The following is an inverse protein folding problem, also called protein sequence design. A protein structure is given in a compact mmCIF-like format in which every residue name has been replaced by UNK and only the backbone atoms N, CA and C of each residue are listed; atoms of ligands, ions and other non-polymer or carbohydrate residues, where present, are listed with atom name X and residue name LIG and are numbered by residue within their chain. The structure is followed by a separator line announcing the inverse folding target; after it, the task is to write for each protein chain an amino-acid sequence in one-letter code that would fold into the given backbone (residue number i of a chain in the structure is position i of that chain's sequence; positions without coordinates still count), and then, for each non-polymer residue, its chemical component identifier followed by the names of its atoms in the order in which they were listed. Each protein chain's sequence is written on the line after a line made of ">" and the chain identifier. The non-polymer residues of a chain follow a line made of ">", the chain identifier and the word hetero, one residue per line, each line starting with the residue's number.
data_IF_304952983920
#
_entry.id   IF_304952983920
#
_cell.length_a   1.000
_cell.length_b   1.000
_cell.length_c   1.000
_cell.angle_alpha   90.00
_cell.angle_beta   90.00
_cell.angle_gamma   90.00
#
_symmetry.space_group_name_H-M   'P 1'
#
loop_
_entity.id
_entity.type
_entity.pdbx_description
1 polymer ?
#
# COMPACT_ATOMS: atom_id res chain seq x y z
N UNK A 1 22.51 0.81 -23.53
CA UNK A 1 22.65 -0.63 -22.97
C UNK A 1 22.05 -1.46 -23.01
N UNK A 2 21.89 -2.84 -23.80
CA UNK A 2 20.87 -3.68 -24.03
C UNK A 2 20.05 -4.41 -23.28
N UNK A 3 19.44 -3.58 -24.01
CA UNK A 3 18.09 -4.61 -23.40
C UNK A 3 17.89 -6.22 -23.68
N UNK A 4 17.49 -7.10 -22.32
CA UNK A 4 17.27 -8.35 -22.70
C UNK A 4 15.91 -8.20 -23.80
N UNK A 5 15.44 -8.73 -24.42
CA UNK A 5 14.51 -8.50 -25.72
C UNK A 5 14.98 -9.67 -26.48
N UNK A 6 13.84 -10.60 -26.15
CA UNK A 6 13.13 -11.30 -26.66
C UNK A 6 12.59 -10.52 -27.83
N UNK A 7 12.47 -10.78 -29.29
CA UNK A 7 12.46 -10.18 -30.31
C UNK A 7 10.28 -10.30 -30.16
N UNK A 8 9.74 -11.89 -30.07
CA UNK A 8 8.94 -12.29 -29.85
C UNK A 8 8.24 -13.02 -28.30
N UNK A 9 6.83 -13.05 -28.55
CA UNK A 9 6.60 -13.79 -27.13
C UNK A 9 5.73 -14.92 -27.54
N UNK A 10 6.14 -16.28 -27.71
CA UNK A 10 4.96 -16.54 -27.66
C UNK A 10 3.43 -16.89 -27.07
N UNK A 11 2.57 -17.02 -28.29
CA UNK A 11 0.64 -17.27 -27.40
C UNK A 11 0.16 -18.44 -27.35
N UNK A 12 0.59 -18.92 -25.62
CA UNK A 12 0.12 -20.51 -25.46
C UNK A 12 -1.64 -20.73 -25.32
N UNK A 13 -1.76 -21.61 -26.35
CA UNK A 13 -3.42 -21.82 -27.36
C UNK A 13 -3.60 -22.77 -26.00
N UNK A 14 -4.72 -22.90 -25.23
CA UNK A 14 -6.06 -23.39 -24.85
C UNK A 14 -6.29 -24.61 -25.34
N UNK A 15 -6.57 -25.57 -24.42
CA UNK A 15 -7.33 -26.62 -24.78
C UNK A 15 -8.95 -26.55 -25.72
N UNK A 16 -8.83 -27.22 -27.04
CA UNK A 16 -9.97 -26.35 -27.65
C UNK A 16 -9.85 -25.61 -28.57
N UNK A 17 -8.62 -24.80 -28.41
CA UNK A 17 -8.61 -23.58 -29.57
C UNK A 17 -7.72 -24.21 -30.54
N UNK A 18 -8.10 -23.68 -31.63
CA UNK A 18 -7.40 -23.75 -33.38
C UNK A 18 -5.84 -23.08 -32.92
N UNK A 19 -5.22 -23.88 -33.51
CA UNK A 19 -4.07 -23.30 -33.39
C UNK A 19 -3.79 -21.81 -34.07
N UNK A 20 -3.39 -20.68 -33.30
CA UNK A 20 -3.75 -19.59 -34.01
C UNK A 20 -2.61 -19.26 -35.25
N UNK A 21 -2.81 -18.35 -36.15
CA UNK A 21 -2.05 -18.43 -37.13
C UNK A 21 -0.68 -17.81 -36.91
N UNK A 22 -0.30 -17.15 -35.84
CA UNK A 22 0.56 -15.66 -35.29
C UNK A 22 1.57 -16.51 -33.91
N UNK A 23 1.90 -17.12 -34.32
CA UNK A 23 2.63 -17.75 -33.16
C UNK A 23 3.48 -17.23 -32.20
N UNK A 24 3.72 -15.92 -32.78
CA UNK A 24 4.01 -15.22 -31.96
C UNK A 24 4.21 -13.16 -31.88
N UNK A 25 3.65 -12.87 -30.80
CA UNK A 25 3.57 -11.38 -30.81
C UNK A 25 5.08 -10.75 -30.76
N UNK A 26 5.07 -9.72 -30.88
CA UNK A 26 6.20 -8.50 -30.66
C UNK A 26 6.01 -8.53 -29.16
N UNK A 27 7.52 -8.50 -29.02
CA UNK A 27 7.95 -7.72 -27.61
C UNK A 27 7.53 -6.72 -26.83
N UNK A 28 6.54 -6.15 -26.01
CA UNK A 28 6.69 -4.62 -25.88
C UNK A 28 7.27 -4.05 -25.21
N UNK A 29 7.91 -2.83 -25.51
CA UNK A 29 9.26 -1.71 -25.64
C UNK A 29 8.71 -1.76 -23.92
N UNK A 30 8.04 -1.63 -22.90
CA UNK A 30 7.49 -1.48 -21.70
C UNK A 30 8.53 -2.54 -20.91
N UNK A 31 8.62 -3.76 -21.59
CA UNK A 31 9.69 -4.49 -20.76
C UNK A 31 10.99 -4.57 -21.03
N UNK A 32 11.22 -3.57 -21.76
CA UNK A 32 12.82 -3.04 -21.70
C UNK A 32 13.40 -2.02 -20.97
N UNK A 33 12.34 -1.42 -20.27
CA UNK A 33 12.94 -0.52 -19.25
C UNK A 33 13.82 -1.03 -18.03
N UNK A 34 14.40 0.10 -17.67
CA UNK A 34 15.13 -0.51 -16.33
C UNK A 34 14.92 -0.77 -14.96
N UNK A 35 15.38 -1.48 -14.43
CA UNK A 35 14.26 -2.30 -13.05
C UNK A 35 15.31 -1.63 -11.89
N UNK A 36 13.96 -0.41 -11.56
CA UNK A 36 14.46 0.20 -10.51
C UNK A 36 13.79 -0.13 -9.01
N UNK A 37 14.25 -1.36 -8.50
CA UNK A 37 13.78 -1.70 -6.78
C UNK A 37 13.34 -0.23 -6.03
N UNK A 38 14.27 1.29 -5.89
CA UNK A 38 14.18 2.37 -5.25
C UNK A 38 12.90 2.78 -5.42
N UNK A 39 12.65 3.30 -7.06
CA UNK A 39 11.22 3.91 -7.27
C UNK A 39 10.01 3.15 -6.92
N UNK A 40 10.54 1.79 -7.37
CA UNK A 40 9.06 0.61 -7.50
C UNK A 40 8.61 1.06 -5.39
N UNK A 41 9.62 0.73 -4.86
CA UNK A 41 8.96 0.77 -3.24
C UNK A 41 9.08 1.91 -2.64
N UNK A 42 9.45 2.96 -3.22
CA UNK A 42 9.48 4.60 -3.06
C UNK A 42 7.47 4.88 -3.07
N UNK A 43 7.43 4.38 -4.36
CA UNK A 43 6.27 5.00 -4.98
C UNK A 43 4.47 3.60 -4.36
N UNK A 44 5.26 2.70 -3.93
CA UNK A 44 4.61 1.50 -3.09
C UNK A 44 4.26 2.35 -1.36
N UNK A 45 5.21 3.05 -1.39
CA UNK A 45 5.09 3.31 0.32
C UNK A 45 3.84 4.89 -0.06
N UNK A 46 3.75 5.19 -0.77
CA UNK A 46 2.84 6.29 -0.75
C UNK A 46 1.54 6.12 -1.20
N UNK A 47 1.29 5.03 -2.34
CA UNK A 47 0.09 4.59 -2.51
C UNK A 47 -0.49 3.78 -1.49
N UNK A 48 0.77 2.67 -0.72
CA UNK A 48 -0.19 1.86 0.94
C UNK A 48 -0.40 2.54 1.84
N UNK A 49 0.25 4.36 1.90
CA UNK A 49 -0.53 5.32 2.34
C UNK A 49 -1.83 5.72 2.57
N UNK A 50 -2.08 6.24 1.06
CA UNK A 50 -3.08 6.60 0.26
C UNK A 50 -4.53 5.72 0.52
N UNK A 51 -4.16 4.58 0.76
CA UNK A 51 -5.43 3.72 1.44
C UNK A 51 -6.06 3.50 2.75
N UNK A 52 -4.85 4.26 3.38
CA UNK A 52 -5.75 3.89 4.75
C UNK A 52 -6.82 4.91 5.14
N UNK A 53 -7.76 4.99 6.24
CA UNK A 53 -8.57 5.32 6.40
C UNK A 53 -8.54 6.35 7.72
N UNK A 54 -8.47 8.04 7.52
CA UNK A 54 -8.08 8.39 8.45
C UNK A 54 -8.35 8.13 10.04
N UNK A 55 -7.86 7.89 10.66
CA UNK A 55 -8.93 7.71 12.26
C UNK A 55 -7.60 8.81 13.23
N UNK A 56 -8.31 9.29 14.33
CA UNK A 56 -8.19 10.21 15.37
C UNK A 56 -8.72 9.90 16.70
N UNK A 57 -8.32 10.17 17.94
CA UNK A 57 -9.38 10.22 18.98
C UNK A 57 -10.26 11.78 18.81
N UNK A 58 -11.05 11.12 19.49
CA UNK A 58 -12.27 12.29 19.60
C UNK A 58 -11.82 13.39 19.77
N UNK A 59 -12.07 14.44 19.04
CA UNK A 59 -11.68 16.11 18.45
C UNK A 59 -11.78 16.94 20.08
N UNK A 60 -12.97 16.17 21.12
CA UNK A 60 -13.33 16.76 22.61
C UNK A 60 -12.44 15.96 23.56
N UNK A 61 -11.87 14.67 23.38
CA UNK A 61 -10.88 14.32 24.13
C UNK A 61 -9.58 14.99 24.64
N UNK A 62 -9.75 15.05 26.18
CA UNK A 62 -9.36 15.60 26.63
C UNK A 62 -9.26 17.02 27.00
N UNK A 63 -10.44 17.57 26.48
CA UNK A 63 -10.71 18.95 27.13
C UNK A 63 -12.30 19.48 27.18
N UNK A 64 -12.85 18.06 27.99
CA UNK A 64 -14.16 18.59 28.50
C UNK A 64 -13.87 17.93 30.35
N UNK A 65 -12.89 18.34 30.99
CA UNK A 65 -12.05 19.08 32.34
C UNK A 65 -11.81 19.91 32.28
N UNK A 66 -12.66 21.03 33.28
CA UNK A 66 -12.48 22.21 32.90
C UNK A 66 -10.87 22.02 33.89
N UNK A 67 -9.92 23.14 33.59
CA UNK A 67 -8.68 22.96 34.79
C UNK A 67 -7.93 23.65 34.22
N UNK A 68 -6.72 24.32 35.59
CA UNK A 68 -6.15 25.76 35.28
C UNK A 68 -5.16 25.15 36.04
N UNK A 69 -3.97 25.86 35.54
CA UNK A 69 -2.82 25.87 36.36
C UNK A 69 -2.56 26.44 37.90
N UNK A 70 -1.97 26.24 39.03
CA UNK A 70 -2.52 26.86 40.15
C UNK A 70 -0.96 27.44 40.30
N UNK A 71 -0.47 27.73 39.71
CA UNK A 71 0.85 28.69 39.47
C UNK A 71 2.23 27.87 39.78
N UNK A 72 2.81 29.11 40.47
CA UNK A 72 4.74 28.66 41.72
C UNK A 72 3.82 28.60 43.05
N UNK A 73 4.77 27.74 43.54
CA UNK A 73 5.06 27.36 45.02
C UNK A 73 3.95 26.50 45.83
N UNK A 74 3.87 25.54 45.07
CA UNK A 74 3.11 24.12 45.33
C UNK A 74 3.81 22.99 45.26
N UNK A 75 5.07 23.36 45.46
CA UNK A 75 6.04 21.87 44.45
C UNK A 75 5.63 21.36 43.96
N UNK A 76 4.88 21.39 42.94
CA UNK A 76 4.15 20.70 41.81
C UNK A 76 4.62 21.33 40.55
N UNK A 77 4.34 20.68 39.93
CA UNK A 77 4.63 21.08 37.95
C UNK A 77 3.51 22.01 37.42
N UNK A 78 3.53 23.25 36.74
CA UNK A 78 3.05 24.01 36.29
C UNK A 78 1.73 23.41 35.32
N UNK A 79 1.50 22.65 35.54
CA UNK A 79 0.05 21.46 34.25
C UNK A 79 -1.10 22.03 34.97
N UNK A 80 -2.05 22.49 34.03
CA UNK A 80 -3.24 22.72 34.31
C UNK A 80 -4.35 21.93 35.23
N UNK A 81 -4.77 21.89 36.60
CA UNK A 81 -5.41 20.48 37.23
C UNK A 81 -6.97 20.81 37.34
N UNK A 82 -7.56 19.69 37.64
CA UNK A 82 -8.76 19.54 37.48
C UNK A 82 -9.13 20.30 38.74
N UNK A 83 -9.86 21.13 39.27
CA UNK A 83 -10.81 21.93 40.05
C UNK A 83 -11.48 21.23 41.35
N UNK A 84 -11.61 21.49 42.41
CA UNK A 84 -12.43 20.98 43.32
C UNK A 84 -11.51 20.31 44.65
N UNK A 85 -12.48 19.37 45.20
CA UNK A 85 -12.16 18.39 46.34
C UNK A 85 -13.20 16.60 46.40
N UNK A 86 -12.81 16.03 46.88
CA UNK A 86 -13.44 14.84 47.21
C UNK A 86 -13.50 13.38 46.54
N UNK A 87 -12.52 14.03 45.22
CA UNK A 87 -12.91 12.56 44.07
C UNK A 87 -11.38 12.64 44.06
N UNK A 88 -10.91 11.33 43.74
CA UNK A 88 -9.12 10.83 43.45
C UNK A 88 -9.00 11.71 42.38
N UNK A 89 -9.96 12.23 40.93
CA UNK A 89 -9.48 12.57 40.19
C UNK A 89 -9.15 14.36 40.35
N UNK A 90 -9.71 14.91 41.64
CA UNK A 90 -9.27 16.34 41.53
C UNK A 90 -7.64 16.21 41.97
N UNK A 91 -7.14 17.75 41.52
CA UNK A 91 -5.90 17.90 41.68
C UNK A 91 -5.37 16.62 40.99
N UNK A 92 -5.09 16.49 39.93
CA UNK A 92 -4.84 15.21 38.91
C UNK A 92 -4.25 16.43 37.30
N UNK A 93 -3.26 16.27 36.91
CA UNK A 93 -2.96 16.80 35.82
C UNK A 93 -3.70 17.17 34.67
N UNK A 94 -4.41 17.83 33.74
CA UNK A 94 -5.15 17.71 32.86
C UNK A 94 -4.81 18.65 31.40
N UNK A 95 -5.23 18.83 30.12
CA UNK A 95 -4.96 19.26 28.59
C UNK A 95 -3.50 18.41 28.00
N UNK A 96 -2.41 18.60 29.23
CA UNK A 96 -1.15 18.21 28.53
C UNK A 96 -0.53 16.67 27.97
N UNK A 97 -0.13 16.71 26.83
CA UNK A 97 0.06 15.81 26.01
C UNK A 97 0.94 14.75 26.94
N UNK A 98 1.65 15.16 27.49
CA UNK A 98 2.22 14.11 28.64
C UNK A 98 1.59 14.22 30.02
N UNK A 99 0.05 14.26 30.25
CA UNK A 99 -1.18 14.45 31.09
C UNK A 99 -1.84 12.48 30.05
N UNK A 100 -2.34 11.85 31.17
CA UNK A 100 -3.01 10.67 30.64
C UNK A 100 -4.89 11.53 29.79
N UNK A 101 -4.43 11.33 28.18
CA UNK A 101 -5.39 11.68 27.54
C UNK A 101 -5.18 12.83 26.38
N UNK A 102 -4.01 13.06 26.79
CA UNK A 102 -3.70 14.32 25.49
C UNK A 102 -3.64 13.70 23.78
N UNK A 103 -3.67 14.77 22.90
CA UNK A 103 -3.63 14.69 21.70
C UNK A 103 -2.84 14.87 20.77
N UNK A 104 -3.20 14.11 19.33
CA UNK A 104 -1.22 14.04 18.74
C UNK A 104 -2.44 14.38 17.40
N UNK A 105 -1.57 15.30 16.12
CA UNK A 105 -2.52 14.96 14.81
C UNK A 105 -1.03 14.28 13.90
N UNK A 106 -1.78 13.69 12.73
CA UNK A 106 -1.27 13.13 11.79
C UNK A 106 -1.74 13.40 10.42
N UNK A 107 -1.29 13.44 9.03
CA UNK A 107 -1.24 13.30 7.80
C UNK A 107 -0.94 12.02 7.28
N UNK A 108 -2.69 11.40 6.84
CA UNK A 108 -2.12 10.44 5.78
C UNK A 108 -1.80 10.35 4.27
N UNK A 109 -2.49 11.19 4.07
CA UNK A 109 -2.50 11.07 1.99
C UNK A 109 -0.92 11.66 1.76
N UNK A 110 -0.44 11.11 0.79
CA UNK A 110 0.64 11.63 0.10
C UNK A 110 0.67 11.90 -1.30
N UNK A 111 0.58 13.09 -2.20
CA UNK A 111 0.49 12.94 -3.66
C UNK A 111 1.95 12.47 -4.17
N UNK A 112 1.29 11.54 -4.86
CA UNK A 112 2.18 10.94 -5.96
C UNK A 112 2.69 11.47 -7.20
N UNK A 113 3.77 11.59 -8.05
CA UNK A 113 3.89 12.54 -9.14
C UNK A 113 3.60 11.01 -10.01
N UNK A 114 2.75 11.59 -11.38
CA UNK A 114 2.64 10.86 -12.33
C UNK A 114 3.17 10.27 -13.24
N UNK A 115 4.56 10.77 -13.54
CA UNK A 115 5.70 10.78 -14.05
C UNK A 115 6.58 9.69 -13.45
N UNK A 116 6.76 9.82 -11.80
CA UNK A 116 7.36 8.50 -11.02
C UNK A 116 6.40 7.31 -10.88
N UNK A 117 5.28 7.42 -11.02
CA UNK A 117 4.53 6.84 -10.84
C UNK A 117 4.29 5.41 -12.45
N UNK A 118 4.58 6.15 -13.49
CA UNK A 118 4.81 5.68 -14.74
C UNK A 118 6.00 4.88 -14.95
N UNK A 119 7.17 5.40 -14.65
CA UNK A 119 8.08 4.80 -14.47
C UNK A 119 8.34 3.41 -13.24
N UNK A 120 7.37 3.36 -12.30
CA UNK A 120 7.70 2.36 -11.34
C UNK A 120 6.68 1.55 -11.87
N UNK A 121 5.44 1.28 -12.63
CA UNK A 121 4.95 0.11 -13.43
C UNK A 121 5.46 -0.18 -14.26
N UNK A 122 6.49 0.68 -15.04
CA UNK A 122 6.92 -0.29 -16.48
C UNK A 122 8.15 -1.06 -15.64
N UNK A 123 8.92 -0.58 -14.59
CA UNK A 123 9.74 -1.17 -13.79
C UNK A 123 9.10 -2.41 -13.22
N UNK A 124 8.07 -2.36 -12.91
CA UNK A 124 6.92 -3.35 -12.41
C UNK A 124 7.03 -4.76 -13.57
N UNK A 125 6.74 -4.18 -14.37
CA UNK A 125 6.06 -5.02 -15.59
C UNK A 125 7.66 -5.69 -16.40
N UNK A 126 9.05 -5.28 -16.31
CA UNK A 126 9.94 -5.46 -16.69
C UNK A 126 10.28 -6.33 -15.38
N UNK A 127 10.43 -6.34 -14.46
CA UNK A 127 10.84 -7.49 -13.64
C UNK A 127 9.49 -8.80 -13.51
N UNK A 128 8.41 -8.85 -13.84
CA UNK A 128 7.85 -10.31 -14.37
C UNK A 128 8.40 -10.92 -15.24
N UNK A 129 8.94 -10.43 -16.61
CA UNK A 129 9.22 -10.50 -17.55
C UNK A 129 10.63 -11.42 -17.25
N UNK A 130 11.54 -11.41 -16.42
CA UNK A 130 12.65 -12.03 -15.01
C UNK A 130 12.30 -13.17 -14.25
N UNK A 131 12.63 -14.51 -14.96
CA UNK A 131 12.16 -15.25 -14.62
C UNK A 131 13.11 -15.34 -12.59
N UNK A 132 14.45 -14.94 -13.02
CA UNK A 132 15.08 -15.23 -11.29
C UNK A 132 14.60 -14.12 -10.59
N UNK A 133 13.98 -12.95 -11.20
CA UNK A 133 13.23 -12.20 -9.61
C UNK A 133 11.89 -12.81 -9.66
N UNK A 134 11.16 -13.23 -10.24
CA UNK A 134 9.82 -14.35 -10.20
C UNK A 134 10.02 -15.31 -8.93
N UNK A 135 11.31 -15.95 -9.07
CA UNK A 135 11.26 -17.01 -8.24
C UNK A 135 12.19 -16.70 -6.76
N UNK A 136 13.03 -15.68 -7.41
CA UNK A 136 13.78 -14.76 -5.95
C UNK A 136 12.33 -13.62 -5.26
N UNK A 137 11.40 -13.92 -5.88
CA UNK A 137 10.02 -13.34 -4.96
C UNK A 137 9.27 -14.42 -4.29
N UNK A 138 9.67 -15.58 -4.42
CA UNK A 138 9.53 -16.88 -3.95
C UNK A 138 7.82 -17.30 -4.81
N UNK A 139 7.49 -16.92 -5.71
CA UNK A 139 6.69 -18.02 -7.21
C UNK A 139 7.08 -19.30 -7.70
N UNK A 140 6.21 -20.04 -7.36
CA UNK A 140 6.54 -21.72 -7.85
C UNK A 140 6.40 -21.19 -9.28
N UNK A 141 7.50 -21.79 -9.69
CA UNK A 141 7.42 -21.55 -11.99
C UNK A 141 7.87 -22.67 -12.84
N UNK A 142 8.49 -23.35 -11.64
CA UNK A 142 9.14 -24.91 -12.73
C UNK A 142 8.56 -25.54 -13.79
N UNK A 143 7.11 -25.61 -13.46
CA UNK A 143 6.86 -26.19 -14.96
C UNK A 143 5.71 -25.23 -16.06
N UNK A 144 6.54 -23.52 -15.92
CA UNK A 144 5.67 -22.79 -16.60
C UNK A 144 6.91 -22.43 -18.10
N UNK A 145 6.49 -22.78 -18.74
CA UNK A 145 7.62 -22.73 -20.26
C UNK A 145 8.73 -21.08 -20.56
N UNK A 146 7.38 -20.20 -20.34
CA UNK A 146 8.28 -18.81 -20.65
C UNK A 146 7.68 -17.82 -19.98
N UNK A 147 8.28 -16.39 -19.58
CA UNK A 147 7.68 -15.13 -18.84
C UNK A 147 7.91 -14.17 -19.66
N UNK A 148 7.02 -13.20 -20.04
CA UNK A 148 5.49 -13.26 -19.49
C UNK A 148 5.07 -14.40 -20.27
N UNK A 149 3.90 -15.03 -19.59
CA UNK A 149 3.61 -15.64 -20.31
C UNK A 149 1.99 -15.08 -20.71
N UNK A 150 1.85 -15.11 -22.17
CA UNK A 150 0.96 -14.66 -22.89
C UNK A 150 -0.26 -15.67 -23.16
N UNK A 151 -1.49 -15.81 -23.20
CA UNK A 151 -2.38 -16.95 -23.75
C UNK A 151 -3.63 -15.95 -24.63
N UNK A 152 -3.99 -17.03 -25.51
CA UNK A 152 -5.37 -16.45 -26.38
C UNK A 152 -6.10 -16.05 -25.52
N UNK A 153 -7.00 -15.25 -26.57
CA UNK A 153 -7.89 -14.26 -26.37
C UNK A 153 -9.44 -15.16 -25.99
N UNK A 154 -9.51 -16.30 -26.22
CA UNK A 154 -9.99 -17.25 -26.08
C UNK A 154 -10.84 -17.20 -24.34
N UNK A 155 -9.69 -17.34 -23.19
CA UNK A 155 -9.62 -17.31 -21.95
C UNK A 155 -10.35 -16.46 -21.44
N UNK A 156 -11.21 -15.14 -21.97
CA UNK A 156 -11.25 -14.13 -21.80
C UNK A 156 -12.93 -14.31 -21.20
N UNK A 157 -13.72 -15.50 -22.03
CA UNK A 157 -14.91 -15.69 -22.27
C UNK A 157 -15.11 -16.29 -21.40
N UNK A 158 -14.83 -16.55 -20.26
CA UNK A 158 -14.39 -17.97 -19.28
C UNK A 158 -15.38 -17.23 -18.03
N UNK A 159 -16.48 -18.22 -17.65
CA UNK A 159 -17.24 -17.61 -16.90
C UNK A 159 -16.98 -18.64 -15.03
N UNK A 160 -16.43 -20.01 -15.51
CA UNK A 160 -16.81 -20.90 -14.36
C UNK A 160 -15.15 -21.11 -13.93
N UNK A 161 -15.48 -21.12 -12.58
CA UNK A 161 -13.79 -21.46 -11.58
C UNK A 161 -13.53 -22.63 -11.72
N UNK A 162 -14.18 -23.67 -12.50
CA UNK A 162 -14.00 -25.39 -12.74
C UNK A 162 -13.05 -24.89 -13.98
N UNK A 163 -13.01 -24.11 -14.98
CA UNK A 163 -12.54 -23.80 -16.05
C UNK A 163 -11.35 -23.38 -16.23
N UNK A 164 -11.18 -21.99 -15.22
CA UNK A 164 -10.32 -21.48 -14.79
C UNK A 164 -9.21 -22.09 -14.22
N UNK A 165 -9.53 -23.18 -13.32
CA UNK A 165 -8.75 -24.14 -12.96
C UNK A 165 -7.85 -24.93 -13.57
N UNK A 166 -8.66 -25.54 -14.99
CA UNK A 166 -8.01 -26.71 -16.01
C UNK A 166 -7.08 -25.98 -16.94
N UNK A 167 -7.33 -24.81 -17.18
CA UNK A 167 -6.17 -23.86 -17.64
C UNK A 167 -5.25 -23.56 -17.20
N UNK A 168 -4.87 -23.17 -15.79
CA UNK A 168 -4.35 -22.80 -14.86
C UNK A 168 -3.31 -24.19 -14.54
N UNK A 169 -3.67 -25.69 -14.79
CA UNK A 169 -3.13 -26.46 -14.90
C UNK A 169 -2.63 -26.72 -16.17
N UNK A 170 -2.88 -26.54 -17.03
CA UNK A 170 -2.62 -26.94 -18.65
C UNK A 170 -1.08 -26.12 -18.35
N UNK A 171 -1.40 -25.00 -18.20
CA UNK A 171 -0.12 -23.91 -18.28
C UNK A 171 0.77 -23.94 -17.36
N UNK A 172 0.52 -25.27 -16.52
CA UNK A 172 1.77 -25.25 -15.26
C UNK A 172 1.97 -24.40 -14.37
N UNK A 173 0.81 -23.19 -14.44
CA UNK A 173 0.58 -22.41 -13.17
C UNK A 173 0.13 -22.37 -12.01
N UNK A 174 -0.62 -23.60 -12.00
CA UNK A 174 -1.10 -23.86 -10.90
C UNK A 174 -0.75 -24.15 -9.64
N UNK A 175 0.84 -24.65 -9.79
CA UNK A 175 1.40 -25.09 -8.36
C UNK A 175 1.47 -23.91 -7.38
N UNK A 176 1.45 -22.47 -7.97
CA UNK A 176 1.40 -21.29 -7.52
C UNK A 176 0.59 -21.25 -6.68
N UNK A 177 -0.80 -21.47 -7.52
CA UNK A 177 -2.30 -21.31 -6.27
C UNK A 177 -2.48 -22.47 -5.57
N UNK A 178 -2.04 -23.68 -5.73
CA UNK A 178 -2.10 -24.49 -4.71
C UNK A 178 -0.72 -24.09 -3.48
N UNK A 179 0.31 -23.53 -3.60
CA UNK A 179 1.16 -22.88 -2.60
C UNK A 179 0.15 -21.65 -1.48
N UNK A 180 -0.48 -20.82 -2.46
CA UNK A 180 -1.05 -19.89 -1.83
C UNK A 180 -2.70 -20.54 -0.87
N UNK A 181 -3.18 -21.63 -1.10
CA UNK A 181 -4.02 -22.37 -0.94
C UNK A 181 -3.42 -22.92 0.48
N UNK A 182 -2.19 -23.20 0.57
CA UNK A 182 -1.72 -23.98 1.91
C UNK A 182 -1.16 -22.76 3.12
N UNK A 183 -1.07 -21.84 2.62
CA UNK A 183 -0.02 -20.54 3.12
C UNK A 183 -0.95 -19.70 3.83
N UNK A 184 -2.05 -20.22 3.95
CA UNK A 184 -3.32 -19.25 5.06
C UNK A 184 -3.18 -19.18 6.30
N UNK A 185 -2.20 -18.17 6.97
CA UNK A 185 -1.72 -17.99 7.96
C UNK A 185 -2.37 -17.27 9.17
N UNK A 186 -2.54 -17.33 10.40
CA UNK A 186 -3.31 -16.67 11.53
C UNK A 186 -2.77 -15.52 11.69
N UNK A 187 -2.92 -14.41 11.26
CA UNK A 187 -2.48 -13.30 11.84
C UNK A 187 -2.21 -13.03 13.04
N UNK A 188 -0.92 -12.56 13.35
CA UNK A 188 -0.55 -12.58 15.15
C UNK A 188 -1.07 -10.82 15.29
N UNK A 189 -1.42 -10.83 16.75
CA UNK A 189 -1.71 -9.99 17.38
C UNK A 189 -3.37 -9.06 17.26
N UNK A 190 -3.62 -7.96 17.60
CA UNK A 190 -4.88 -7.21 17.23
C UNK A 190 -5.69 -7.40 15.78
N UNK A 191 -4.72 -7.74 15.03
CA UNK A 191 -5.60 -7.63 13.34
C UNK A 191 -6.74 -9.17 13.32
N UNK A 192 -6.72 -9.84 14.54
CA UNK A 192 -7.85 -11.09 14.08
C UNK A 192 -9.18 -10.06 14.70
N UNK A 193 -9.16 -9.18 15.49
CA UNK A 193 -10.63 -8.69 16.51
C UNK A 193 -11.10 -7.54 14.89
N UNK A 194 -10.51 -7.03 13.94
CA UNK A 194 -10.37 -6.08 12.91
C UNK A 194 -11.06 -7.01 11.38
N UNK A 195 -11.23 -8.43 11.79
CA UNK A 195 -11.69 -8.81 9.95
C UNK A 195 -10.37 -9.18 9.37
N UNK A 196 -9.30 -9.20 9.91
CA UNK A 196 -8.27 -9.38 9.16
C UNK A 196 -7.32 -10.51 9.55
N UNK A 197 -7.88 -11.77 10.13
CA UNK A 197 -7.66 -12.95 10.27
C UNK A 197 -6.83 -13.51 9.99
N UNK A 198 -6.79 -14.13 8.66
CA UNK A 198 -5.89 -14.68 7.49
C UNK A 198 -5.13 -13.89 7.12
N UNK A 199 -4.18 -14.10 6.52
CA UNK A 199 -2.83 -13.73 5.82
C UNK A 199 -2.34 -15.00 4.83
N UNK A 200 -2.97 -14.24 3.42
CA UNK A 200 -2.92 -15.28 2.31
C UNK A 200 -1.75 -14.75 1.56
N UNK A 201 -0.85 -15.71 1.00
CA UNK A 201 0.09 -15.52 0.13
C UNK A 201 -0.35 -14.77 -1.64
N UNK A 202 0.47 -13.97 -2.17
CA UNK A 202 0.08 -13.66 -3.60
C UNK A 202 0.52 -14.38 -4.43
N UNK A 203 -0.06 -14.98 -5.57
CA UNK A 203 -0.42 -16.27 -6.49
C UNK A 203 0.06 -15.12 -7.81
N UNK A 204 -0.77 -16.08 -8.52
CA UNK A 204 -0.32 -15.39 -10.23
C UNK A 204 -1.57 -14.12 -10.18
N UNK A 205 -0.91 -13.25 -10.99
CA UNK A 205 -1.52 -11.80 -11.77
C UNK A 205 -2.16 -12.35 -13.13
N UNK A 206 -3.56 -11.99 -13.10
CA UNK A 206 -4.04 -12.33 -14.50
C UNK A 206 -4.44 -10.85 -15.31
N UNK A 207 -4.05 -10.81 -16.04
CA UNK A 207 -4.16 -9.59 -16.85
C UNK A 207 -4.83 -9.35 -17.92
N UNK A 208 -5.83 -9.03 -18.22
CA UNK A 208 -7.01 -8.92 -19.11
C UNK A 208 -7.30 -7.82 -20.23
N UNK A 209 -7.84 -7.68 -21.24
CA UNK A 209 -7.68 -6.09 -22.11
C UNK A 209 -9.27 -5.83 -22.28
N UNK A 210 -10.25 -6.82 -22.35
CA UNK A 210 -11.59 -6.27 -22.63
C UNK A 210 -12.13 -5.74 -21.47
N UNK A 211 -13.12 -4.88 -21.41
CA UNK A 211 -13.82 -4.00 -20.71
C UNK A 211 -15.02 -4.75 -20.59
N UNK A 212 -15.50 -5.26 -18.93
CA UNK A 212 -16.89 -6.31 -18.81
C UNK A 212 -16.38 -7.39 -19.08
N UNK A 213 -15.54 -7.72 -19.37
CA UNK A 213 -14.94 -9.87 -19.45
C UNK A 213 -15.63 -10.53 -18.32
N UNK A 214 -15.78 -11.51 -18.41
CA UNK A 214 -16.25 -12.32 -17.51
C UNK A 214 -15.56 -12.71 -16.92
N UNK A 215 -13.96 -13.10 -17.22
CA UNK A 215 -12.73 -13.78 -16.36
C UNK A 215 -12.73 -13.23 -15.22
N UNK A 216 -13.03 -11.98 -14.52
CA UNK A 216 -12.85 -11.64 -13.60
C UNK A 216 -13.60 -12.12 -12.02
N UNK A 217 -14.70 -13.04 -13.11
CA UNK A 217 -15.80 -13.73 -11.91
C UNK A 217 -15.31 -14.97 -11.76
N UNK A 218 -14.14 -15.59 -13.14
CA UNK A 218 -13.78 -17.07 -12.80
C UNK A 218 -12.77 -16.84 -12.56
N UNK A 219 -12.02 -16.25 -12.00
CA UNK A 219 -10.41 -15.92 -11.69
C UNK A 219 -10.72 -15.18 -9.94
N UNK A 220 -11.41 -14.46 -9.45
CA UNK A 220 -11.18 -14.04 -8.48
C UNK A 220 -11.35 -15.14 -7.09
N UNK A 221 -12.74 -15.78 -6.97
CA UNK A 221 -12.52 -16.97 -5.85
C UNK A 221 -11.42 -17.56 -6.05
N UNK A 222 -10.18 -17.85 -6.61
CA UNK A 222 -9.04 -18.53 -6.85
C UNK A 222 -7.83 -17.97 -5.08
N UNK A 223 -7.52 -19.19 -4.59
CA UNK A 223 -6.62 -18.57 -3.60
C UNK A 223 -5.05 -17.70 -3.98
N UNK A 224 -5.34 -16.58 -3.62
CA UNK A 224 -4.23 -15.91 -3.66
C UNK A 224 -3.98 -15.18 -5.29
N UNK A 225 -4.65 -15.27 -5.84
CA UNK A 225 -5.13 -14.92 -7.51
C UNK A 225 -5.72 -13.34 -7.68
N UNK A 226 -5.07 -12.58 -8.40
CA UNK A 226 -5.45 -11.22 -8.42
C UNK A 226 -5.63 -11.25 -10.10
N UNK A 227 -6.79 -10.21 -10.37
CA UNK A 227 -6.84 -9.87 -11.69
C UNK A 227 -7.21 -8.25 -11.70
N UNK A 228 -6.20 -8.19 -13.20
CA UNK A 228 -6.46 -6.61 -13.57
C UNK A 228 -7.09 -6.53 -15.16
N UNK A 229 -7.32 -4.71 -15.02
CA UNK A 229 -7.49 -4.94 -16.16
C UNK A 229 -6.18 -4.01 -16.70
N UNK A 230 -5.84 -3.90 -17.83
CA UNK A 230 -4.31 -3.61 -18.77
C UNK A 230 -4.53 -1.89 -18.52
N UNK A 231 -5.77 -1.28 -19.12
CA UNK A 231 -5.43 0.03 -18.64
C UNK A 231 -5.96 0.61 -17.19
N UNK A 232 -6.26 -0.11 -16.17
CA UNK A 232 -6.54 0.29 -14.83
C UNK A 232 -4.69 -0.16 -13.93
N UNK A 233 -4.01 -0.77 -14.74
CA UNK A 233 -3.03 -1.56 -14.16
C UNK A 233 -2.02 -0.51 -13.16
N UNK A 234 -2.02 -0.82 -12.10
CA UNK A 234 -1.60 -0.15 -10.97
C UNK A 234 0.05 -0.67 -10.54
N UNK A 235 0.97 -0.19 -9.98
CA UNK A 235 1.25 -1.05 -8.76
C UNK A 235 0.93 -2.38 -8.08
N UNK A 236 0.98 -3.19 -8.65
CA UNK A 236 0.88 -4.07 -7.46
C UNK A 236 1.50 -4.19 -6.22
N UNK A 237 0.42 -4.42 -5.29
CA UNK A 237 0.93 -4.76 -3.80
C UNK A 237 2.02 -5.46 -3.56
N UNK A 238 3.50 -4.97 -3.73
CA UNK A 238 4.44 -6.26 -3.08
C UNK A 238 4.08 -6.68 -2.01
N UNK A 239 3.64 -7.89 -1.83
CA UNK A 239 3.45 -8.76 -0.49
C UNK A 239 4.47 -8.92 0.04
N UNK A 240 4.70 -8.22 0.93
CA UNK A 240 5.51 -7.79 1.99
C UNK A 240 7.69 -8.19 0.90
N UNK A 241 7.96 -6.99 0.80
CA UNK A 241 9.58 -7.34 1.06
C UNK A 241 9.25 -7.84 2.80
N UNK A 242 9.85 -9.07 3.00
CA UNK A 242 10.40 -9.42 4.36
C UNK A 242 10.03 -8.33 5.77
N UNK A 243 9.02 -8.27 6.41
CA UNK A 243 9.13 -7.62 7.60
C UNK A 243 10.28 -6.60 8.09
N UNK A 244 9.52 -5.34 7.78
CA UNK A 244 9.69 -4.21 8.07
C UNK A 244 9.06 -4.08 9.49
N UNK A 245 9.80 -3.62 10.74
CA UNK A 245 8.82 -3.10 11.91
C UNK A 245 8.05 -2.21 10.97
N UNK A 246 6.71 -1.86 11.63
CA UNK A 246 5.95 -0.90 11.52
C UNK A 246 6.15 0.72 12.40
N UNK A 247 7.63 0.79 12.03
CA UNK A 247 8.34 2.15 12.86
C UNK A 247 8.45 3.34 11.52
N UNK A 248 8.80 3.04 10.37
CA UNK A 248 9.33 3.94 9.61
C UNK A 248 8.25 4.61 9.06
N UNK A 249 6.77 5.06 9.53
CA UNK A 249 6.00 6.23 9.19
C UNK A 249 6.12 7.04 10.05
N UNK A 250 7.05 8.04 11.07
CA UNK A 250 7.70 8.60 11.81
C UNK A 250 8.40 9.73 10.28
N UNK A 251 7.46 10.14 9.70
CA UNK A 251 8.51 11.46 9.22
C UNK A 251 8.66 12.31 10.28
N UNK A 252 9.78 12.55 10.83
CA UNK A 252 10.23 13.80 11.83
C UNK A 252 9.68 15.04 10.66
N UNK A 253 8.38 15.67 11.19
CA UNK A 253 8.14 17.11 10.74
C UNK A 253 9.43 17.90 12.00
N UNK A 254 10.11 18.75 10.78
CA UNK A 254 10.43 20.06 11.96
C UNK A 254 9.26 20.44 12.67
N UNK A 255 9.32 20.62 14.06
CA UNK A 255 8.59 21.52 14.60
C UNK A 255 8.03 22.64 13.81
N UNK A 256 6.53 23.10 13.79
CA UNK A 256 6.30 24.14 13.33
C UNK A 256 7.20 25.01 13.58
N UNK A 257 7.90 26.02 13.35
CA UNK A 257 8.28 27.42 12.94
C UNK A 257 7.41 27.82 13.33
N UNK A 258 7.29 28.44 14.98
CA UNK A 258 7.00 29.92 15.64
C UNK A 258 7.17 30.96 15.05
N UNK A 259 5.23 31.49 14.97
CA UNK A 259 5.09 32.68 14.22
C UNK A 259 6.51 33.76 14.75
N UNK A 260 6.82 33.66 14.13
CA UNK A 260 7.62 35.12 14.74
C UNK A 260 7.09 36.40 15.33
N UNK A 261 7.29 36.66 16.21
CA UNK A 261 6.66 38.10 16.53
C UNK A 261 7.01 39.35 15.98
N UNK A 262 6.02 39.72 15.41
CA UNK A 262 6.11 41.01 15.23
C UNK A 262 6.48 42.02 16.47
N UNK A 263 7.39 42.44 16.53
CA UNK A 263 7.86 43.41 17.92
C UNK A 263 6.16 44.33 17.93
N UNK A 264 5.44 44.62 18.99
CA UNK A 264 4.70 45.84 18.96
C UNK A 264 5.34 46.96 18.73
N UNK A 265 4.74 47.58 17.55
CA UNK A 265 4.87 48.90 16.83
C UNK A 265 4.72 49.85 18.62
N UNK A 266 6.29 50.52 18.60
CA UNK A 266 5.87 51.42 19.62
C UNK A 266 5.43 52.73 18.97
N UNK A 267 4.02 53.49 19.49
CA UNK A 267 3.12 54.04 19.24
C UNK A 267 3.07 54.93 20.53
N UNK A 268 4.17 55.97 20.53
CA UNK A 268 4.77 57.20 21.91
C UNK A 268 5.69 58.07 21.05
N UNK A 269 5.56 58.65 20.04
CA UNK A 269 6.22 60.29 19.82
C UNK A 269 5.34 60.84 22.04
N UNK A 270 6.34 62.01 22.33
CA UNK A 270 6.11 62.64 23.38
C UNK A 270 4.94 63.51 22.25
N UNK A 271 4.25 64.41 22.60
CA UNK A 271 3.57 66.08 22.42
C UNK A 271 4.69 66.99 22.93
N UNK A 272 4.96 67.74 22.14
CA UNK A 272 5.61 69.46 22.40
C UNK A 272 4.86 70.04 23.13
N UNK A 273 4.91 70.44 24.40
CA UNK A 273 4.75 71.44 24.95
C UNK A 273 5.30 72.72 25.13
N UNK A 274 4.01 73.69 24.80
CA UNK A 274 4.71 75.15 24.25
C UNK A 274 5.99 75.55 24.63
#
# INVERSE_FOLDING_TARGET
>A
MVAFSRPLVSVKALEGDMATDATGLPYPAVFSAPIRPDVVTFTHKLLSCNKRQPYAVSRHAGHQTSAESWGTGRAVSRIPRVPGGGTHRAGQGAFGNMCRGGRMFRKWHRRVNVNLRRVAVASALTATAVPALVQARGHRIETVPELPLVISDSAESIEKTSQALKILKQVGAYADVEKAKDSVGIRPGKGKMRNRRYINRKGPLIVYGTEGSKIVKAFRNLPGVDVANVERLNLPRPAAHRRAPAAACRARHPPPRAPSACPPVLRGLPAPSK
#
